data_IF_696608281476
#
_entry.id   IF_696608281476
#
_cell.length_a   1.000
_cell.length_b   1.000
_cell.length_c   1.000
_cell.angle_alpha   90.00
_cell.angle_beta   90.00
_cell.angle_gamma   90.00
#
_symmetry.space_group_name_H-M   'P 1'
#
loop_
_entity.id
_entity.type
_entity.pdbx_description
1 polymer ?
#
# COMPACT_ATOMS: atom_id res chain seq x y z
N UNK A 1 -8.73 -6.90 31.67
CA UNK A 1 -8.01 -6.04 30.82
C UNK A 1 -7.48 -7.19 28.86
N UNK A 2 -8.01 -7.42 28.54
CA UNK A 2 -7.81 -7.87 26.90
C UNK A 2 -6.51 -7.09 26.04
N UNK A 3 -5.84 -7.71 25.14
CA UNK A 3 -4.92 -6.85 24.89
C UNK A 3 -5.75 -5.90 23.62
N UNK A 4 -7.00 -6.78 22.74
CA UNK A 4 -7.73 -5.98 22.37
C UNK A 4 -8.10 -4.94 22.68
N UNK A 5 -8.74 -4.29 24.13
CA UNK A 5 -9.10 -3.66 24.83
C UNK A 5 -8.30 -1.76 24.56
N UNK A 6 -6.82 -2.34 24.44
CA UNK A 6 -5.50 -1.54 24.03
C UNK A 6 -6.43 -0.63 22.56
N UNK A 7 -6.07 -1.67 21.50
CA UNK A 7 -6.67 -0.99 20.57
C UNK A 7 -7.31 -0.85 20.05
N UNK A 8 -9.07 -0.96 21.03
CA UNK A 8 -10.13 0.05 20.88
C UNK A 8 -9.79 1.86 21.01
N UNK A 9 -8.91 1.54 21.72
CA UNK A 9 -8.21 3.31 22.39
C UNK A 9 -7.24 4.03 20.86
N UNK A 10 -6.74 2.56 20.36
CA UNK A 10 -5.78 3.16 19.48
C UNK A 10 -6.70 3.79 18.17
N UNK A 11 -7.91 2.64 17.51
CA UNK A 11 -8.90 3.24 16.80
C UNK A 11 -9.54 4.50 16.84
N UNK A 12 -9.55 4.71 18.01
CA UNK A 12 -10.32 6.25 18.83
C UNK A 12 -9.28 7.40 18.39
N UNK A 13 -8.41 6.99 18.52
CA UNK A 13 -6.89 8.36 18.81
C UNK A 13 -7.11 8.27 17.02
N UNK A 14 -6.66 7.36 16.14
CA UNK A 14 -6.78 7.23 14.72
C UNK A 14 -7.81 8.46 14.15
N UNK A 15 -8.95 7.99 14.72
CA UNK A 15 -9.90 8.97 14.12
C UNK A 15 -10.05 10.41 14.65
N UNK A 16 -9.36 10.57 15.41
CA UNK A 16 -9.35 12.29 16.29
C UNK A 16 -8.18 12.85 15.34
N UNK A 17 -6.98 11.88 14.28
CA UNK A 17 -5.74 12.42 13.88
C UNK A 17 -6.70 13.18 12.12
N UNK A 18 -5.89 14.27 11.85
CA UNK A 18 -6.33 14.57 10.43
C UNK A 18 -5.77 13.41 9.74
N UNK A 19 -5.81 13.81 8.48
CA UNK A 19 -5.36 13.56 7.14
C UNK A 19 -3.95 13.06 7.50
N UNK A 20 -3.03 14.04 7.12
CA UNK A 20 -1.74 14.10 7.29
C UNK A 20 -1.03 13.67 8.17
N UNK A 21 -1.70 13.60 9.46
CA UNK A 21 -1.12 13.26 10.88
C UNK A 21 -1.85 11.52 9.98
N UNK A 22 -2.59 11.05 10.50
CA UNK A 22 -2.55 9.54 9.73
C UNK A 22 -1.55 9.56 9.03
N UNK A 23 -1.25 9.69 7.88
CA UNK A 23 -0.17 9.19 6.86
C UNK A 23 1.05 9.06 7.58
N UNK A 24 1.26 10.43 8.63
CA UNK A 24 2.67 10.60 9.09
C UNK A 24 2.92 9.49 10.13
N UNK A 25 1.65 9.05 10.71
CA UNK A 25 1.41 7.53 11.55
C UNK A 25 1.62 6.39 10.88
N UNK A 26 1.25 6.80 9.82
CA UNK A 26 1.08 5.08 9.04
C UNK A 26 2.37 4.66 8.29
N UNK A 27 3.10 5.98 8.36
CA UNK A 27 4.10 6.04 7.29
C UNK A 27 4.89 4.81 7.67
N UNK A 28 5.45 4.82 9.40
CA UNK A 28 6.03 4.04 10.33
C UNK A 28 5.80 2.57 10.59
N UNK A 29 4.18 2.43 10.13
CA UNK A 29 3.91 0.95 10.09
C UNK A 29 4.05 0.61 9.22
N UNK A 30 3.24 1.06 7.60
CA UNK A 30 3.45 0.47 6.28
C UNK A 30 4.66 0.42 5.91
N UNK A 31 6.32 1.39 6.26
CA UNK A 31 7.28 0.44 6.43
C UNK A 31 8.11 -0.60 7.12
N UNK A 32 7.27 -0.76 8.55
CA UNK A 32 7.86 -1.57 9.12
C UNK A 32 6.91 -3.18 8.32
N UNK A 33 5.94 -2.96 8.41
CA UNK A 33 4.87 -3.89 7.54
C UNK A 33 6.00 -4.81 5.91
N UNK A 34 6.08 -3.62 5.59
CA UNK A 34 7.34 -4.42 4.07
C UNK A 34 8.01 -5.12 4.50
N UNK A 35 9.00 -4.12 5.11
CA UNK A 35 10.66 -4.48 5.57
C UNK A 35 10.86 -5.47 6.36
N UNK A 36 9.82 -6.26 7.34
CA UNK A 36 9.46 -7.46 8.30
C UNK A 36 8.56 -8.06 7.26
N UNK A 37 8.44 -8.16 5.94
CA UNK A 37 7.21 -8.80 5.05
C UNK A 37 7.97 -8.91 3.36
N UNK A 38 7.12 -8.45 2.75
CA UNK A 38 7.25 -8.33 1.09
C UNK A 38 8.31 -8.10 0.70
N UNK A 39 9.02 -6.76 1.25
CA UNK A 39 10.27 -5.78 0.81
C UNK A 39 10.85 -6.63 -0.15
N UNK A 40 11.91 -7.78 -0.21
CA UNK A 40 12.32 -8.81 -0.64
C UNK A 40 11.89 -9.32 -1.83
N UNK A 41 10.91 -9.23 -2.11
CA UNK A 41 10.06 -9.99 -2.93
C UNK A 41 9.94 -9.08 -4.25
N UNK A 42 9.84 -7.00 -3.29
CA UNK A 42 9.44 -6.84 -4.70
C UNK A 42 11.01 -6.12 -5.05
N UNK A 43 11.75 -6.13 -4.21
CA UNK A 43 13.77 -5.76 -4.69
C UNK A 43 13.62 -7.29 -6.42
N UNK A 44 13.02 -8.44 -5.79
CA UNK A 44 13.19 -9.35 -6.57
C UNK A 44 12.60 -8.96 -7.96
N UNK A 45 11.63 -8.19 -7.47
CA UNK A 45 10.25 -8.22 -9.24
C UNK A 45 11.34 -7.32 -9.84
N UNK A 46 12.08 -6.28 -9.39
CA UNK A 46 12.46 -5.05 -9.74
C UNK A 46 13.51 -5.36 -10.40
N UNK A 47 14.63 -5.99 -10.02
CA UNK A 47 16.07 -6.27 -10.37
C UNK A 47 15.29 -7.44 -11.69
N UNK A 48 14.18 -8.55 -11.77
CA UNK A 48 14.04 -9.37 -12.66
C UNK A 48 13.43 -8.53 -14.16
N UNK A 49 12.95 -7.50 -13.68
CA UNK A 49 11.97 -5.93 -14.32
C UNK A 49 13.31 -5.15 -15.11
N UNK A 50 14.53 -5.27 -14.52
CA UNK A 50 15.70 -4.07 -14.83
C UNK A 50 15.24 -3.14 -14.88
N UNK A 51 14.23 -2.43 -13.56
CA UNK A 51 13.10 -1.31 -13.09
C UNK A 51 12.69 -0.91 -14.49
N UNK A 52 11.86 -1.63 -15.04
CA UNK A 52 11.00 -1.19 -15.79
C UNK A 52 9.69 -1.83 -15.41
N UNK A 53 8.65 -0.16 -15.36
CA UNK A 53 7.83 -0.34 -14.29
C UNK A 53 6.37 -1.50 -15.24
N UNK A 54 6.27 -1.29 -16.47
CA UNK A 54 5.24 -1.90 -17.11
C UNK A 54 5.71 -3.71 -17.00
N UNK A 55 6.74 -3.90 -16.81
CA UNK A 55 7.33 -5.85 -16.44
C UNK A 55 7.29 -5.93 -15.27
N UNK A 56 7.35 -4.62 -14.31
CA UNK A 56 7.03 -5.32 -12.74
C UNK A 56 5.98 -5.63 -12.51
N UNK A 57 4.91 -4.64 -12.75
CA UNK A 57 3.31 -4.86 -12.80
C UNK A 57 3.12 -6.17 -13.29
N UNK A 58 3.37 -6.24 -14.41
CA UNK A 58 3.27 -7.58 -15.29
C UNK A 58 3.60 -9.09 -14.52
N UNK A 59 4.89 -8.94 -13.80
CA UNK A 59 5.22 -9.66 -13.00
C UNK A 59 4.44 -9.96 -11.59
N UNK A 60 4.51 -8.82 -10.51
CA UNK A 60 3.43 -8.66 -9.33
C UNK A 60 1.80 -9.39 -9.97
N UNK A 61 1.53 -9.15 -11.06
CA UNK A 61 0.12 -9.89 -11.25
C UNK A 61 0.12 -11.25 -11.62
N UNK A 62 1.50 -12.10 -11.46
CA UNK A 62 1.52 -13.54 -11.28
C UNK A 62 1.42 -13.84 -9.92
N UNK A 63 2.05 -12.91 -8.43
CA UNK A 63 1.92 -13.12 -7.46
C UNK A 63 0.76 -13.59 -6.71
N UNK A 64 0.73 -14.80 -5.57
CA UNK A 64 -0.76 -15.48 -5.18
C UNK A 64 -1.36 -14.33 -4.28
N UNK A 65 -2.86 -14.16 -4.73
CA UNK A 65 -2.94 -12.87 -3.84
C UNK A 65 -3.66 -11.89 -4.19
N UNK A 66 -2.74 -11.39 -5.41
CA UNK A 66 -2.69 -9.96 -6.01
C UNK A 66 -2.80 -10.02 -7.92
N UNK A 67 -3.25 -9.34 -7.91
CA UNK A 67 -3.67 -8.51 -9.39
C UNK A 67 -3.28 -7.41 -9.62
N UNK A 68 -2.91 -7.12 -10.54
CA UNK A 68 -2.39 -5.78 -11.68
C UNK A 68 -2.88 -5.31 -12.70
N UNK A 69 -3.64 -4.83 -13.10
CA UNK A 69 -3.70 -4.08 -14.12
C UNK A 69 -3.09 -2.46 -15.06
N UNK A 70 -2.54 -2.67 -15.79
CA UNK A 70 -2.07 -1.66 -16.36
C UNK A 70 -2.79 -0.84 -17.55
N UNK A 71 -3.28 0.59 -16.84
CA UNK A 71 -4.34 1.29 -17.46
C UNK A 71 -3.78 2.46 -18.30
N UNK A 72 -2.42 3.08 -18.56
CA UNK A 72 -1.48 3.57 -18.93
C UNK A 72 0.38 3.31 -18.85
N UNK A 73 0.17 2.61 -19.85
CA UNK A 73 1.52 1.89 -20.14
C UNK A 73 2.94 3.11 -19.31
N UNK A 74 3.73 2.50 -18.51
CA UNK A 74 4.47 3.25 -18.33
C UNK A 74 4.28 4.43 -16.73
N UNK A 75 2.86 4.71 -16.57
CA UNK A 75 2.22 6.02 -15.67
C UNK A 75 1.10 5.46 -14.75
N UNK A 76 0.21 4.88 -15.07
CA UNK A 76 -0.68 3.86 -14.45
C UNK A 76 -1.18 2.55 -14.37
N UNK A 77 -1.18 2.46 -12.90
CA UNK A 77 -1.43 0.79 -12.96
C UNK A 77 -2.31 0.65 -11.50
N UNK A 78 -3.59 -0.52 -11.63
CA UNK A 78 -3.96 -0.46 -10.47
C UNK A 78 -3.86 -1.93 -9.81
N UNK A 79 -3.28 -1.98 -8.46
CA UNK A 79 -3.10 -3.26 -7.78
C UNK A 79 -4.25 -3.41 -6.71
N UNK A 80 -4.26 -4.57 -6.87
CA UNK A 80 -5.48 -5.31 -6.43
C UNK A 80 -4.54 -5.96 -5.42
N UNK A 81 -5.12 -5.86 -3.82
CA UNK A 81 -4.87 -7.12 -3.25
C UNK A 81 -6.18 -8.00 -3.03
N UNK A 82 -6.69 -9.45 -3.06
CA UNK A 82 -7.67 -10.22 -2.94
C UNK A 82 -8.50 -10.53 -1.33
N UNK A 83 -7.37 -10.65 -0.69
CA UNK A 83 -7.50 -10.65 1.08
C UNK A 83 -7.09 -9.58 1.64
N UNK A 84 -7.46 -9.29 2.84
CA UNK A 84 -6.42 -8.92 3.61
C UNK A 84 -5.36 -9.43 4.33
N UNK A 85 -4.10 -9.57 4.50
CA UNK A 85 -2.90 -9.94 5.11
C UNK A 85 -2.30 -9.03 6.27
N UNK A 86 -3.58 -8.22 6.69
CA UNK A 86 -3.18 -7.41 7.50
C UNK A 86 -3.05 -8.06 9.38
N UNK A 87 -1.95 -8.55 10.17
CA UNK A 87 -2.05 -8.88 11.06
C UNK A 87 -2.92 -8.29 12.15
N UNK A 88 -2.72 -7.10 12.08
CA UNK A 88 -3.64 -6.45 13.16
C UNK A 88 -5.26 -6.44 13.01
N UNK A 89 -5.93 -6.63 11.64
CA UNK A 89 -7.18 -7.05 11.09
C UNK A 89 -7.37 -8.54 11.57
N UNK A 90 -6.46 -9.80 11.12
CA UNK A 90 -6.76 -11.10 11.08
C UNK A 90 -7.10 -11.31 12.25
N UNK A 91 -6.19 -10.87 13.36
CA UNK A 91 -5.86 -11.07 14.64
C UNK A 91 -7.48 -10.33 15.64
N UNK A 92 -8.00 -9.51 14.93
CA UNK A 92 -9.12 -9.51 15.66
C UNK A 92 -9.09 -7.87 16.25
N UNK A 93 -7.78 -7.16 16.20
CA UNK A 93 -7.58 -6.04 16.92
C UNK A 93 -8.38 -4.96 16.33
N UNK A 94 -7.72 -4.45 15.02
CA UNK A 94 -8.15 -3.35 14.67
C UNK A 94 -9.28 -4.03 13.16
N UNK A 95 -10.51 -2.93 13.16
CA UNK A 95 -11.22 -3.37 12.46
C UNK A 95 -11.62 -1.89 11.61
N UNK A 96 -11.25 -0.74 12.10
CA UNK A 96 -11.44 0.54 11.18
C UNK A 96 -10.72 0.64 9.89
N UNK A 97 -11.62 0.92 8.99
CA UNK A 97 -11.05 1.15 7.37
C UNK A 97 -9.50 2.11 7.46
N UNK A 98 -9.26 2.87 8.37
CA UNK A 98 -8.60 4.29 8.49
C UNK A 98 -7.37 3.17 8.54
N UNK A 99 -7.36 1.68 9.05
CA UNK A 99 -6.18 0.85 9.06
C UNK A 99 -5.51 1.02 7.38
N UNK A 100 -6.22 0.67 6.13
CA UNK A 100 -5.78 0.80 5.16
C UNK A 100 -4.75 1.96 4.62
N UNK A 101 -4.62 3.33 5.41
CA UNK A 101 -3.43 4.29 5.59
C UNK A 101 -2.06 3.34 5.47
N UNK A 102 -1.81 2.48 6.41
CA UNK A 102 -0.62 1.42 6.27
C UNK A 102 -0.35 0.65 4.92
N UNK A 103 -1.26 0.39 4.30
CA UNK A 103 -1.17 -0.64 4.00
C UNK A 103 -0.83 0.47 2.02
N UNK A 104 -1.20 1.93 2.15
CA UNK A 104 -0.88 2.76 0.84
C UNK A 104 0.29 2.81 1.43
N UNK A 105 0.87 3.49 2.63
CA UNK A 105 2.33 3.88 3.05
C UNK A 105 2.99 2.78 2.35
N UNK A 106 2.82 1.64 2.63
CA UNK A 106 3.79 0.30 2.68
C UNK A 106 3.98 0.38 0.91
N UNK A 107 3.27 0.45 0.17
CA UNK A 107 2.87 0.69 -1.25
C UNK A 107 4.11 1.74 -1.92
N UNK A 108 3.88 3.02 -1.53
CA UNK A 108 4.40 4.25 -1.58
C UNK A 108 5.68 4.30 -1.12
N UNK A 109 6.01 3.15 0.45
CA UNK A 109 7.58 3.11 0.43
C UNK A 109 8.45 1.83 -0.30
N UNK A 110 7.57 0.87 -1.06
CA UNK A 110 8.05 0.10 -1.90
C UNK A 110 8.43 1.04 -3.24
N UNK A 111 7.87 2.14 -3.46
CA UNK A 111 7.97 2.98 -4.89
C UNK A 111 9.23 3.44 -4.82
N UNK A 112 9.26 4.46 -3.78
CA UNK A 112 10.10 5.14 -3.61
C UNK A 112 11.77 4.76 -3.22
N UNK A 113 11.46 3.31 -2.77
CA UNK A 113 12.91 2.92 -2.22
C UNK A 113 13.14 1.99 -3.83
N UNK A 114 12.43 1.77 -4.68
CA UNK A 114 12.64 1.07 -5.97
C UNK A 114 13.65 1.80 -7.06
N UNK A 115 12.40 2.88 -6.87
CA UNK A 115 12.54 4.01 -8.10
C UNK A 115 13.05 5.59 -7.24
N UNK A 116 14.09 5.71 -7.21
CA UNK A 116 14.46 7.13 -6.37
C UNK A 116 14.37 8.11 -7.10
N UNK A 117 14.56 8.33 -8.32
CA UNK A 117 14.49 9.35 -9.24
C UNK A 117 12.98 9.45 -9.49
N UNK A 118 11.51 8.71 -9.39
CA UNK A 118 10.17 9.05 -9.46
C UNK A 118 9.76 9.38 -8.31
N UNK A 119 8.50 10.56 -8.47
CA UNK A 119 7.55 10.50 -7.60
C UNK A 119 6.24 9.71 -8.13
N UNK A 120 5.53 9.20 -7.00
CA UNK A 120 4.15 8.74 -7.14
C UNK A 120 3.41 8.95 -6.37
N UNK A 121 2.03 8.81 -6.92
CA UNK A 121 0.91 8.94 -5.91
C UNK A 121 0.24 7.47 -5.99
N UNK A 122 0.07 7.42 -4.56
CA UNK A 122 -0.82 6.14 -4.37
C UNK A 122 -2.19 6.49 -4.00
N UNK A 123 -3.52 5.79 -4.32
CA UNK A 123 -5.18 6.04 -4.10
C UNK A 123 -5.54 4.64 -3.62
N UNK A 124 -6.53 4.84 -2.47
CA UNK A 124 -7.19 3.68 -1.99
C UNK A 124 -8.16 4.01 -2.76
N UNK A 125 -8.83 3.41 -3.75
CA UNK A 125 -10.03 3.28 -4.45
C UNK A 125 -10.90 2.25 -3.98
N UNK A 126 -10.68 1.06 -3.27
CA UNK A 126 -11.37 0.08 -2.55
C UNK A 126 -10.52 -0.35 -1.46
N UNK A 127 -11.18 -0.87 -0.14
CA UNK A 127 -11.20 -1.67 0.49
C UNK A 127 -11.93 -2.67 1.04
N UNK A 128 -11.39 -4.10 1.35
CA UNK A 128 -12.14 -5.02 1.72
C UNK A 128 -12.73 -4.64 3.41
N UNK A 129 -11.82 -3.28 4.22
CA UNK A 129 -12.44 -3.15 5.31
C UNK A 129 -13.41 -2.30 5.46
N UNK A 130 -13.42 -1.81 4.25
CA UNK A 130 -15.14 -0.65 3.65
C UNK A 130 -15.86 -1.44 3.25
N UNK A 131 -15.84 -3.00 3.57
CA UNK A 131 -17.03 -3.46 2.85
C UNK A 131 -16.60 -4.02 1.24
N UNK A 132 -15.39 -3.70 0.17
CA UNK A 132 -15.09 -4.10 -0.48
C UNK A 132 -14.91 -5.52 -1.26
N UNK A 133 -14.78 -5.91 -2.15
CA UNK A 133 -14.51 -7.75 -2.42
C UNK A 133 -13.11 -8.04 -2.20
N UNK A 134 -12.61 -6.36 -2.76
CA UNK A 134 -10.68 -6.81 -2.80
C UNK A 134 -10.57 -5.14 -2.18
N UNK A 135 -9.37 -5.17 -2.02
CA UNK A 135 -8.55 -4.13 -2.30
C UNK A 135 -7.81 -3.40 -3.02
N UNK A 136 -8.40 -2.43 -3.55
CA UNK A 136 -7.72 -1.63 -4.63
C UNK A 136 -6.80 -0.33 -4.63
N UNK A 137 -5.80 -0.04 -5.29
CA UNK A 137 -5.07 0.80 -5.33
C UNK A 137 -5.03 1.28 -6.52
N UNK A 138 -5.00 2.61 -6.72
CA UNK A 138 -4.35 3.42 -8.10
C UNK A 138 -2.61 3.59 -7.78
N UNK A 139 -1.82 3.60 -8.54
CA UNK A 139 -0.58 4.19 -8.44
C UNK A 139 -0.24 5.01 -10.18
N UNK A 140 0.00 5.82 -9.56
CA UNK A 140 0.34 6.90 -10.74
C UNK A 140 1.82 7.66 -10.80
N UNK A 141 2.74 7.84 -11.38
CA UNK A 141 3.71 8.16 -11.26
C UNK A 141 3.53 9.61 -11.87
N UNK A 142 3.84 10.41 -11.32
CA UNK A 142 3.89 11.48 -11.52
C UNK A 142 5.01 12.52 -12.38
N UNK A 143 5.23 12.53 -13.66
CA UNK A 143 5.54 13.30 -14.36
C UNK A 143 6.40 14.69 -13.60
N UNK A 144 7.58 15.15 -13.94
CA UNK A 144 7.58 16.22 -13.71
C UNK A 144 7.84 17.50 -14.44
N UNK A 145 7.05 16.89 -15.34
CA UNK A 145 6.48 18.42 -16.82
C UNK A 145 5.37 19.19 -16.17
N UNK A 146 6.18 19.75 -15.55
CA UNK A 146 5.00 21.12 -14.84
C UNK A 146 6.10 22.03 -14.69
N UNK A 147 5.97 22.99 -16.25
CA UNK A 147 6.77 24.44 -16.18
C UNK A 147 5.11 25.25 -15.93
N UNK A 148 5.38 25.99 -15.05
CA UNK A 148 4.64 27.20 -14.86
C UNK A 148 5.10 28.18 -16.32
#
# INVERSE_FOLDING_TARGET
MELSDWFKGFEKGIAKLTEGQRETFFHECGKNCVQCGTLQIYKDLYEQAAGDLDLFFSKANKLPGVRCETIEKGSVYNLYFLECTCGLHNQGYVSTPMLCECSRQSILYVLHSLWKDKAFRVTICESILQGGQHCKMQIEGINDNGNS
#
